data_IF_205861013676
#
_entry.id   IF_205861013676
#
_cell.length_a   1.000
_cell.length_b   1.000
_cell.length_c   1.000
_cell.angle_alpha   90.00
_cell.angle_beta   90.00
_cell.angle_gamma   90.00
#
_symmetry.space_group_name_H-M   'P 1'
#
loop_
_entity.id
_entity.type
_entity.pdbx_description
1 polymer ?
#
# COMPACT_ATOMS: atom_id res chain seq x y z
N UNK A 1 20.06 -5.31 -12.24
CA UNK A 1 18.89 -4.88 -12.03
C UNK A 1 17.83 -5.23 -12.73
N UNK A 2 16.56 -6.18 -12.54
CA UNK A 2 16.35 -6.76 -13.24
C UNK A 2 14.84 -5.99 -13.99
N UNK A 3 14.97 -6.22 -15.13
CA UNK A 3 13.90 -4.48 -16.00
C UNK A 3 12.47 -4.82 -15.86
N UNK A 4 12.10 -5.81 -15.14
CA UNK A 4 10.85 -5.93 -14.06
C UNK A 4 10.42 -5.43 -13.33
N UNK A 5 11.49 -5.37 -12.13
CA UNK A 5 11.59 -4.59 -11.05
C UNK A 5 11.01 -3.41 -11.03
N UNK A 6 12.22 -2.74 -12.40
CA UNK A 6 11.81 -1.06 -12.59
C UNK A 6 10.66 -0.62 -12.79
N UNK A 7 9.64 -1.79 -13.55
CA UNK A 7 8.49 -0.95 -14.34
C UNK A 7 7.65 -1.19 -13.41
N UNK A 8 7.65 -2.13 -12.72
CA UNK A 8 6.41 -1.93 -11.19
C UNK A 8 6.63 -0.95 -10.25
N UNK A 9 8.07 -0.69 -10.01
CA UNK A 9 8.33 1.02 -9.33
C UNK A 9 8.27 1.88 -9.82
N UNK A 10 7.98 1.90 -11.07
CA UNK A 10 7.54 3.06 -11.84
C UNK A 10 5.95 3.41 -11.97
N UNK A 11 5.56 2.04 -12.30
CA UNK A 11 3.83 2.13 -11.78
C UNK A 11 4.01 2.36 -10.62
N UNK A 12 4.07 2.04 -9.74
CA UNK A 12 4.04 2.70 -8.32
C UNK A 12 3.60 3.77 -8.18
N UNK A 13 5.12 4.51 -8.47
CA UNK A 13 5.50 5.42 -8.57
C UNK A 13 4.60 6.79 -9.42
N UNK A 14 3.78 6.59 -10.33
CA UNK A 14 3.08 7.35 -11.98
C UNK A 14 1.97 7.53 -11.03
N UNK A 15 1.54 6.39 -10.26
CA UNK A 15 0.09 6.57 -9.76
C UNK A 15 -0.08 7.22 -8.36
N UNK A 16 1.27 6.81 -7.29
CA UNK A 16 1.07 7.30 -6.23
C UNK A 16 1.06 9.22 -6.51
N UNK A 17 2.40 9.27 -7.00
CA UNK A 17 2.76 10.83 -7.69
C UNK A 17 0.93 11.80 -8.32
N UNK A 18 0.03 10.80 -9.11
CA UNK A 18 -1.14 10.98 -9.56
C UNK A 18 -1.72 11.50 -8.83
N UNK A 19 -1.80 10.62 -7.55
CA UNK A 19 -2.94 10.42 -6.20
C UNK A 19 -2.30 12.06 -5.22
N UNK A 20 -0.83 12.00 -5.50
CA UNK A 20 -0.42 13.03 -4.22
C UNK A 20 -0.66 13.91 -4.65
N UNK A 21 -0.10 14.65 -5.85
CA UNK A 21 -0.52 15.78 -6.66
C UNK A 21 -2.26 16.32 -6.83
N UNK A 22 -2.86 15.45 -6.69
CA UNK A 22 -4.82 15.59 -6.82
C UNK A 22 -5.19 15.71 -5.40
N UNK A 23 -4.88 15.32 -4.61
CA UNK A 23 -4.99 15.39 -2.91
C UNK A 23 -4.13 17.03 -2.66
N UNK A 24 -5.30 17.88 -2.40
CA UNK A 24 -5.26 18.83 -1.52
C UNK A 24 -4.26 18.86 -0.50
N UNK A 25 -4.65 17.70 0.70
CA UNK A 25 -4.37 17.90 2.02
C UNK A 25 -2.93 17.61 1.55
N UNK A 26 -2.27 17.24 0.65
CA UNK A 26 -0.45 17.03 0.72
C UNK A 26 -0.05 18.02 0.22
N UNK A 27 1.33 18.50 1.12
CA UNK A 27 1.99 19.53 1.05
C UNK A 27 3.26 18.87 0.16
N UNK A 28 4.35 18.01 0.70
CA UNK A 28 5.11 17.09 0.20
C UNK A 28 5.17 15.75 0.11
N UNK A 29 6.12 15.48 -0.91
CA UNK A 29 6.34 13.84 -0.99
C UNK A 29 7.31 13.64 -1.52
N UNK A 30 8.21 12.74 -0.81
CA UNK A 30 9.39 11.96 -1.78
C UNK A 30 9.15 10.37 -1.71
N UNK A 31 10.25 9.86 -2.62
CA UNK A 31 9.71 8.48 -3.06
C UNK A 31 10.93 7.51 -2.55
N UNK A 32 11.14 6.44 -2.15
CA UNK A 32 12.40 5.56 -1.99
C UNK A 32 12.47 5.07 -3.08
N UNK A 33 13.89 4.18 -2.79
CA UNK A 33 14.32 3.65 -3.92
C UNK A 33 15.40 2.32 -3.26
N UNK A 34 15.22 1.17 -4.25
CA UNK A 34 16.18 0.13 -3.43
C UNK A 34 15.10 -0.38 -2.55
N UNK A 35 16.23 -1.50 -1.63
CA UNK A 35 15.31 -2.37 -0.53
C UNK A 35 14.60 -1.50 1.02
N UNK A 36 14.29 -0.62 0.76
CA UNK A 36 13.60 0.30 1.59
C UNK A 36 11.77 -0.46 2.05
N UNK A 37 12.00 -0.34 3.35
CA UNK A 37 10.50 -1.48 3.66
C UNK A 37 9.57 -0.45 3.28
N UNK A 38 9.15 0.95 2.75
CA UNK A 38 8.18 1.38 2.06
C UNK A 38 8.41 2.01 0.83
N UNK A 39 7.21 2.59 0.53
CA UNK A 39 7.54 3.21 -1.15
C UNK A 39 7.69 4.86 -0.97
N UNK A 40 7.12 5.23 -0.25
CA UNK A 40 6.86 7.15 -0.19
C UNK A 40 7.03 7.64 1.21
N UNK A 41 7.27 8.77 1.52
CA UNK A 41 7.13 9.49 2.48
C UNK A 41 5.92 11.00 1.99
N UNK A 42 4.90 11.02 2.88
CA UNK A 42 4.30 11.88 2.46
C UNK A 42 3.88 12.88 4.10
N UNK A 43 4.05 14.65 3.30
CA UNK A 43 3.35 15.17 4.46
C UNK A 43 2.62 16.39 4.10
N UNK A 44 1.97 16.30 5.43
CA UNK A 44 0.35 16.82 4.87
C UNK A 44 0.72 18.23 5.16
N UNK A 45 -0.01 19.17 4.91
CA UNK A 45 -0.65 20.79 5.37
C UNK A 45 0.10 21.07 6.71
N UNK A 46 -0.79 20.06 7.85
CA UNK A 46 -0.40 20.10 8.98
C UNK A 46 1.56 19.88 9.53
N UNK A 47 2.21 19.36 8.94
CA UNK A 47 2.99 18.72 8.76
C UNK A 47 3.34 17.24 9.49
N UNK A 48 2.65 16.65 9.70
CA UNK A 48 2.28 15.24 9.64
C UNK A 48 3.15 14.06 8.67
N UNK A 49 4.12 14.01 9.32
CA UNK A 49 4.95 12.61 8.48
C UNK A 49 4.12 10.98 8.19
N UNK A 50 4.05 11.08 7.15
CA UNK A 50 2.92 9.82 6.45
C UNK A 50 3.93 8.93 5.97
N UNK A 51 4.23 7.51 6.38
CA UNK A 51 5.22 6.71 5.96
C UNK A 51 3.73 6.01 5.10
N UNK A 52 4.49 5.31 3.42
CA UNK A 52 3.57 5.06 2.65
C UNK A 52 4.17 3.57 2.22
N UNK A 53 2.97 2.40 2.02
CA UNK A 53 3.33 1.32 1.00
C UNK A 53 2.08 1.61 0.16
N UNK A 54 2.79 1.35 -1.38
CA UNK A 54 2.17 1.21 -2.44
C UNK A 54 1.82 -0.34 -2.94
N UNK A 55 0.61 -0.45 -3.62
CA UNK A 55 0.93 -2.04 -4.13
C UNK A 55 -0.18 -1.53 -5.68
N UNK A 56 0.72 -2.01 -6.48
CA UNK A 56 -0.49 -2.12 -8.02
C UNK A 56 -0.80 -3.41 -8.28
N UNK A 57 -2.34 -2.92 -8.34
CA UNK A 57 -2.88 -4.87 -8.79
C UNK A 57 -3.58 -4.75 -10.09
N UNK A 58 -2.91 -6.00 -10.75
CA UNK A 58 -3.61 -6.51 -12.03
C UNK A 58 -4.90 -7.43 -12.13
N UNK A 59 -5.84 -6.60 -11.11
CA UNK A 59 -7.11 -6.90 -11.07
C UNK A 59 -8.28 -5.89 -10.80
N UNK A 60 -9.23 -6.07 -10.99
CA UNK A 60 -9.97 -5.29 -10.74
C UNK A 60 -10.71 -5.31 -8.86
N UNK A 61 -11.01 -4.11 -8.35
CA UNK A 61 -11.32 -3.61 -7.18
C UNK A 61 -12.24 -5.00 -6.18
N UNK A 62 -13.16 -5.38 -7.46
CA UNK A 62 -14.25 -6.37 -6.78
C UNK A 62 -13.66 -7.64 -7.27
N UNK A 63 -12.72 -7.62 -7.57
CA UNK A 63 -12.45 -8.91 -7.48
C UNK A 63 -12.46 -9.74 -6.22
N UNK A 64 -12.12 -9.52 -5.27
CA UNK A 64 -12.38 -10.35 -3.89
C UNK A 64 -12.86 -9.34 -2.70
N UNK A 65 -13.29 -9.54 -1.98
CA UNK A 65 -14.42 -9.11 -0.91
C UNK A 65 -13.19 -8.21 0.57
N UNK A 66 -11.78 -8.76 0.33
CA UNK A 66 -11.09 -8.69 1.42
C UNK A 66 -9.54 -8.23 0.74
N UNK A 67 -8.87 -7.56 1.09
CA UNK A 67 -7.25 -7.26 0.84
C UNK A 67 -6.21 -7.86 1.72
N UNK A 68 -5.18 -8.11 1.39
CA UNK A 68 -4.28 -8.36 2.18
C UNK A 68 -3.03 -7.85 2.44
N UNK A 69 -2.24 -7.77 3.59
CA UNK A 69 -1.41 -7.14 4.27
C UNK A 69 -0.43 -8.23 4.70
N UNK A 70 0.85 -8.88 3.93
CA UNK A 70 1.86 -9.77 4.29
C UNK A 70 2.42 -9.24 6.18
N UNK A 71 1.87 -9.91 7.14
CA UNK A 71 2.54 -10.03 8.55
C UNK A 71 3.93 -9.65 8.41
N UNK A 72 4.61 -9.95 8.11
CA UNK A 72 6.66 -9.29 7.88
C UNK A 72 6.61 -8.29 7.48
N UNK A 73 5.95 -7.58 6.33
CA UNK A 73 5.97 -6.19 5.72
C UNK A 73 5.09 -5.48 6.81
N UNK A 74 3.96 -5.99 7.55
CA UNK A 74 3.28 -4.91 8.26
C UNK A 74 4.00 -4.84 9.67
N UNK A 75 5.14 -5.47 10.33
CA UNK A 75 5.90 -6.06 10.91
C UNK A 75 6.86 -4.53 10.60
N UNK A 76 7.54 -4.60 9.47
CA UNK A 76 9.00 -3.69 8.98
C UNK A 76 8.32 -2.14 9.28
N UNK A 77 7.22 -2.06 8.22
CA UNK A 77 6.16 -0.75 8.67
C UNK A 77 6.02 -0.10 10.01
N UNK A 78 5.59 -0.92 11.16
CA UNK A 78 5.78 -0.70 12.64
C UNK A 78 6.81 0.02 12.75
N UNK A 79 8.44 -0.97 12.77
CA UNK A 79 9.19 -0.71 13.14
C UNK A 79 9.57 0.52 12.54
N UNK A 80 9.74 0.68 11.20
CA UNK A 80 10.24 2.19 10.74
C UNK A 80 9.24 3.40 11.24
N UNK A 81 8.00 3.49 11.27
CA UNK A 81 7.11 4.30 11.77
C UNK A 81 7.47 4.29 13.20
N UNK A 82 7.72 3.15 14.28
CA UNK A 82 8.13 3.87 15.68
C UNK A 82 9.57 4.50 15.56
N UNK A 83 10.43 3.60 14.78
CA UNK A 83 12.05 4.23 14.35
C UNK A 83 12.10 5.98 14.64
N UNK A 84 11.28 6.65 12.83
CA UNK A 84 11.63 7.60 12.38
C UNK A 84 10.28 8.14 12.67
N UNK A 85 9.65 8.31 13.94
CA UNK A 85 8.57 9.07 14.73
C UNK A 85 7.43 9.23 13.62
N UNK A 86 6.87 8.57 12.50
CA UNK A 86 5.86 8.67 11.70
C UNK A 86 4.71 8.89 11.92
N UNK A 87 3.69 9.96 12.36
CA UNK A 87 2.31 10.11 12.65
C UNK A 87 1.44 8.86 12.18
N UNK A 88 1.70 8.83 10.72
CA UNK A 88 0.72 8.12 10.52
C UNK A 88 1.29 6.71 9.22
N UNK A 89 0.80 5.74 9.23
CA UNK A 89 1.02 5.04 7.83
C UNK A 89 0.21 4.38 7.32
N UNK A 90 0.12 4.53 5.87
CA UNK A 90 -0.76 4.46 5.07
C UNK A 90 -0.54 3.44 3.57
N UNK A 91 -1.73 2.00 3.38
CA UNK A 91 -1.18 1.06 2.92
C UNK A 91 -2.09 1.23 1.33
N UNK A 92 -1.66 2.05 0.20
CA UNK A 92 -2.53 1.84 -0.47
C UNK A 92 -2.38 0.92 -1.87
N UNK A 93 -3.55 0.47 -2.32
CA UNK A 93 -3.49 -0.24 -3.12
C UNK A 93 -4.15 -0.06 -4.94
N UNK A 94 -3.67 0.06 -5.83
CA UNK A 94 -3.97 0.47 -6.96
C UNK A 94 -4.66 -0.60 -7.67
N UNK A 95 -5.65 -0.69 -8.32
CA UNK A 95 -6.42 -1.73 -9.37
C UNK A 95 -6.64 -1.09 -10.67
N UNK A 96 -6.11 -2.33 -11.54
CA UNK A 96 -6.96 -1.77 -13.22
C UNK A 96 -8.15 -2.00 -13.02
N UNK A 97 -9.26 -1.53 -14.12
CA UNK A 97 -9.87 -1.34 -14.25
C UNK A 97 -10.16 -1.32 -16.21
N UNK A 98 -11.54 -1.37 -16.56
CA UNK A 98 -11.54 -2.15 -17.96
C UNK A 98 -11.18 -0.69 -18.95
N UNK A 99 -11.03 0.62 -18.08
CA UNK A 99 -10.43 1.70 -18.94
C UNK A 99 -8.97 1.64 -18.81
N UNK A 100 -7.99 1.65 -19.49
CA UNK A 100 -6.28 1.45 -19.76
C UNK A 100 -5.94 2.49 -18.66
N UNK A 101 -7.10 3.86 -18.63
CA UNK A 101 -6.29 5.46 -18.14
C UNK A 101 -6.69 5.60 -17.05
N UNK A 102 -7.79 4.37 -16.54
CA UNK A 102 -8.27 4.29 -14.63
C UNK A 102 -8.00 3.51 -14.18
N UNK A 103 -8.08 4.24 -13.03
CA UNK A 103 -7.29 2.93 -11.84
C UNK A 103 -8.38 3.48 -10.70
N UNK A 104 -8.67 2.55 -9.85
CA UNK A 104 -9.40 2.42 -8.67
C UNK A 104 -8.45 2.44 -7.84
N UNK A 105 -8.75 3.06 -6.32
CA UNK A 105 -7.72 2.84 -5.36
C UNK A 105 -8.21 2.73 -3.82
N UNK A 106 -7.72 1.70 -3.06
CA UNK A 106 -7.80 1.74 -1.97
C UNK A 106 -6.81 2.26 -0.60
N UNK A 107 -6.80 3.36 -0.11
CA UNK A 107 -5.81 3.50 1.14
C UNK A 107 -6.59 2.90 2.31
N UNK A 108 -5.89 2.02 2.84
CA UNK A 108 -5.84 1.53 4.10
C UNK A 108 -5.19 2.11 4.92
N UNK A 109 -5.90 3.09 6.21
CA UNK A 109 -5.08 3.54 7.76
C UNK A 109 -4.77 2.67 8.12
N UNK A 110 -3.59 2.34 8.03
CA UNK A 110 -2.98 1.26 9.38
C UNK A 110 -2.94 1.33 10.47
N UNK A 111 -2.57 2.75 10.72
CA UNK A 111 -2.13 3.43 12.07
C UNK A 111 -4.04 3.68 13.08
N UNK A 112 -5.31 3.94 11.90
CA UNK A 112 -5.95 3.53 12.98
C UNK A 112 -6.28 2.05 13.05
N UNK A 113 -5.98 1.15 12.32
CA UNK A 113 -6.11 -0.23 12.68
C UNK A 113 -5.31 -0.88 13.49
N UNK A 114 -3.82 -0.66 13.95
CA UNK A 114 -3.47 -0.42 14.78
C UNK A 114 -3.76 -0.24 16.40
N UNK A 115 -4.73 1.15 16.23
CA UNK A 115 -5.35 1.29 17.68
C UNK A 115 -6.76 0.09 18.01
N UNK A 116 -7.01 -0.18 17.28
CA UNK A 116 -8.50 -1.27 17.24
C UNK A 116 -7.74 -2.53 17.50
N UNK A 117 -6.36 -2.83 16.82
CA UNK A 117 -6.25 -4.38 16.92
C UNK A 117 -5.35 -4.23 18.37
N UNK A 118 -4.91 -3.10 18.95
CA UNK A 118 -4.44 -3.47 20.68
C UNK A 118 -5.44 -4.21 21.47
N UNK A 119 -6.98 -3.90 21.29
CA UNK A 119 -7.75 -4.57 22.30
C UNK A 119 -8.36 -5.58 21.53
N UNK A 120 -8.48 -5.88 19.98
CA UNK A 120 -9.06 -7.17 19.15
C UNK A 120 -7.60 -7.50 18.55
N UNK A 121 -6.83 -8.32 18.86
CA UNK A 121 -5.92 -8.71 17.71
C UNK A 121 -6.49 -9.23 16.78
N UNK A 122 -5.86 -9.00 15.04
CA UNK A 122 -6.66 -9.32 14.02
C UNK A 122 -6.61 -11.00 13.94
N UNK A 123 -7.07 -11.78 13.12
CA UNK A 123 -6.91 -13.07 12.89
C UNK A 123 -5.46 -13.23 11.48
N UNK A 124 -4.65 -13.65 11.42
CA UNK A 124 -4.15 -14.24 11.04
C UNK A 124 -4.38 -15.28 10.07
N UNK A 125 -3.73 -15.59 8.38
CA UNK A 125 -4.10 -16.42 7.81
C UNK A 125 -2.57 -17.11 7.01
N UNK A 126 -2.65 -18.06 6.87
CA UNK A 126 -1.18 -18.87 5.99
C UNK A 126 -1.89 -18.78 4.34
N UNK A 127 -1.53 -18.32 3.71
CA UNK A 127 -1.67 -18.23 1.95
C UNK A 127 -0.16 -18.42 1.23
N UNK A 128 -0.39 -19.50 0.12
CA UNK A 128 0.70 -19.64 -0.11
C UNK A 128 0.41 -18.88 -1.83
N UNK A 129 1.38 -18.04 -1.59
CA UNK A 129 1.95 -16.55 -2.53
C UNK A 129 3.18 -16.56 -2.73
N UNK A 130 3.36 -15.84 -4.02
CA UNK A 130 4.86 -15.46 -4.79
C UNK A 130 5.96 -14.80 -3.47
N UNK A 131 6.97 -15.69 -3.71
CA UNK A 131 8.20 -15.10 -2.66
C UNK A 131 8.35 -14.05 -2.63
N UNK A 132 8.55 -13.59 -4.14
CA UNK A 132 8.34 -11.93 -4.40
C UNK A 132 7.94 -11.17 -5.36
N UNK A 133 7.22 -10.05 -5.09
CA UNK A 133 6.19 -9.94 -6.41
C UNK A 133 6.22 -9.26 -7.46
N UNK A 134 7.58 -9.23 -7.88
CA UNK A 134 8.32 -8.99 -9.01
C UNK A 134 9.13 -10.79 -9.72
N UNK A 135 9.43 -11.28 -9.36
CA UNK A 135 9.68 -12.85 -9.43
C UNK A 135 8.37 -13.55 -9.70
N UNK A 136 7.82 -13.65 -10.68
CA UNK A 136 7.36 -14.61 -11.41
C UNK A 136 6.45 -15.76 -10.65
N UNK A 137 5.28 -16.23 -11.26
CA UNK A 137 4.26 -17.45 -10.77
C UNK A 137 4.74 -18.67 -10.65
N UNK A 138 6.53 -18.82 -10.57
CA UNK A 138 7.40 -20.19 -10.75
C UNK A 138 7.51 -20.34 -8.90
N UNK A 139 8.12 -19.43 -8.21
CA UNK A 139 8.19 -19.74 -6.69
C UNK A 139 7.25 -19.04 -6.32
N UNK A 140 6.33 -20.15 -5.29
CA UNK A 140 5.46 -19.89 -4.31
C UNK A 140 5.98 -20.48 -2.63
N UNK A 141 5.99 -19.50 -1.91
CA UNK A 141 6.12 -19.99 -0.57
C UNK A 141 4.47 -19.52 0.35
N UNK A 142 4.76 -20.12 1.79
CA UNK A 142 3.79 -19.87 2.43
C UNK A 142 4.20 -18.76 2.86
N UNK A 143 3.38 -17.90 3.02
CA UNK A 143 3.12 -16.61 3.93
C UNK A 143 1.99 -16.35 4.62
N UNK A 144 2.56 -15.38 6.20
CA UNK A 144 0.89 -14.83 7.26
C UNK A 144 0.51 -13.99 6.75
N UNK A 145 -0.21 -13.47 6.48
CA UNK A 145 -1.20 -12.56 6.24
C UNK A 145 -2.64 -12.31 7.09
N UNK A 146 -2.74 -10.52 7.32
CA UNK A 146 -3.72 -10.24 7.30
C UNK A 146 -4.83 -10.32 6.59
N UNK A 147 -5.96 -10.23 6.79
CA UNK A 147 -7.03 -10.09 5.79
C UNK A 147 -7.46 -8.35 5.98
N UNK A 148 -7.88 -7.60 5.11
CA UNK A 148 -7.85 -6.12 5.74
C UNK A 148 -9.44 -5.82 4.64
N UNK A 149 -10.35 -6.14 5.52
CA UNK A 149 -11.44 -5.34 5.19
C UNK A 149 -11.67 -4.18 5.00
N UNK A 150 -12.51 -3.29 3.83
CA UNK A 150 -12.54 -2.01 4.00
C UNK A 150 -13.95 -1.26 4.82
N UNK A 151 -13.26 -0.16 5.65
CA UNK A 151 -13.74 0.67 6.46
C UNK A 151 -14.22 1.75 6.32
N UNK A 152 -15.06 2.57 5.90
CA UNK A 152 -15.56 3.63 5.84
C UNK A 152 -15.34 4.77 6.64
N UNK A 153 -15.10 4.40 7.68
CA UNK A 153 -14.71 4.92 8.83
C UNK A 153 -13.53 5.43 8.42
N UNK A 154 -12.71 5.09 8.41
CA UNK A 154 -11.07 5.70 8.04
C UNK A 154 -9.84 4.90 6.98
N UNK A 155 -11.29 4.35 6.47
CA UNK A 155 -10.69 4.07 4.78
C UNK A 155 -10.53 4.62 3.88
N UNK A 156 -9.95 5.18 2.72
CA UNK A 156 -10.35 5.56 1.82
C UNK A 156 -10.33 5.01 0.39
N UNK A 157 -11.37 5.29 -0.31
CA UNK A 157 -11.63 4.82 -2.34
C UNK A 157 -11.87 5.88 -2.68
N UNK A 158 -11.83 5.49 -3.96
CA UNK A 158 -11.61 6.42 -4.97
C UNK A 158 -11.34 6.17 -6.40
N UNK A 159 -11.03 6.95 -7.44
CA UNK A 159 -10.43 6.43 -8.68
C UNK A 159 -9.26 7.85 -9.34
N UNK A 160 -8.67 7.42 -9.90
CA UNK A 160 -7.58 8.10 -10.41
C UNK A 160 -7.17 7.82 -11.89
N UNK A 161 -7.43 9.11 -13.14
CA UNK A 161 -7.48 8.57 -14.08
C UNK A 161 -6.02 9.61 -14.82
N UNK A 162 -4.98 8.72 -15.77
CA UNK A 162 -3.68 9.02 -15.78
C UNK A 162 -4.04 10.09 -17.15
N UNK A 163 -3.42 11.23 -17.46
CA UNK A 163 -3.43 12.18 -18.74
C UNK A 163 -2.68 12.03 -19.46
#
# INVERSE_FOLDING_TARGET
MDSKLKNYENAERLLAETLFKSTNSVRKYYFTSGHICYDAVVYNKNNEAILVEIKVRSFNIKKYDDYIIEVDKLRRLISTGEKYKFDKILYINFFTTDKPEVYEFIIFNITERLKIWKDKQPVTETKLMNAETYISNTRKVYKEVIMLKYDETFDKKGEITLK
#
